data_IF_382396310343
#
_entry.id   IF_382396310343
#
_cell.length_a   1.000
_cell.length_b   1.000
_cell.length_c   1.000
_cell.angle_alpha   90.00
_cell.angle_beta   90.00
_cell.angle_gamma   90.00
#
_symmetry.space_group_name_H-M   'P 1'
#
loop_
_entity.id
_entity.type
_entity.pdbx_description
1 polymer ?
#
# COMPACT_ATOMS: atom_id res chain seq x y z
N UNK A 1 -10.37 7.47 15.08
CA UNK A 1 -10.87 6.65 14.39
C UNK A 1 -9.60 6.03 13.02
N UNK A 2 -8.96 4.64 13.26
CA UNK A 2 -8.21 4.90 12.01
C UNK A 2 -9.23 4.50 11.04
N UNK A 3 -8.77 4.98 9.75
CA UNK A 3 -9.55 4.68 8.21
C UNK A 3 -8.67 3.86 8.12
N UNK A 4 -8.93 2.67 6.93
CA UNK A 4 -8.60 1.70 6.59
C UNK A 4 -8.72 1.21 4.95
N UNK A 5 -7.72 0.92 4.33
CA UNK A 5 -7.89 0.51 3.06
C UNK A 5 -7.72 -0.68 2.53
N UNK A 6 -8.34 -1.22 1.50
CA UNK A 6 -8.87 -2.75 1.08
C UNK A 6 -8.24 -2.93 -0.46
N UNK A 7 -7.66 -4.09 -0.33
CA UNK A 7 -7.28 -4.66 -1.64
C UNK A 7 -7.85 -5.90 -1.81
N UNK A 8 -7.54 -6.35 -3.35
CA UNK A 8 -8.15 -7.59 -3.59
C UNK A 8 -7.20 -8.10 -5.03
N UNK A 9 -6.58 -9.26 -4.80
CA UNK A 9 -5.48 -9.61 -5.43
C UNK A 9 -5.78 -10.76 -6.03
N UNK A 10 -5.75 -12.08 -7.44
CA UNK A 10 -5.55 -12.94 -7.32
C UNK A 10 -4.40 -13.47 -7.77
N UNK A 11 -3.36 -12.73 -7.81
CA UNK A 11 -2.24 -12.48 -8.58
C UNK A 11 -1.36 -13.02 -6.64
N UNK A 12 -0.50 -14.30 -6.77
CA UNK A 12 -0.14 -14.85 -5.64
C UNK A 12 1.57 -13.88 -5.22
N UNK A 13 2.19 -13.62 -6.91
CA UNK A 13 3.13 -13.27 -7.08
C UNK A 13 3.28 -11.52 -6.44
N UNK A 14 2.03 -10.98 -6.58
CA UNK A 14 2.30 -9.79 -5.62
C UNK A 14 2.22 -9.63 -4.33
N UNK A 15 2.24 -10.80 -3.54
CA UNK A 15 2.41 -10.51 -1.91
C UNK A 15 3.51 -10.20 -1.45
N UNK A 16 4.77 -10.56 -1.96
CA UNK A 16 5.83 -10.03 -1.50
C UNK A 16 5.71 -8.67 -1.55
N UNK A 17 5.61 -8.00 -2.83
CA UNK A 17 5.81 -6.61 -3.03
C UNK A 17 4.47 -5.97 -1.64
N UNK A 18 3.34 -6.92 -1.88
CA UNK A 18 2.12 -5.38 -0.68
C UNK A 18 2.41 -5.66 0.28
N UNK A 19 3.13 -7.11 0.76
CA UNK A 19 3.94 -6.62 2.15
C UNK A 19 4.86 -5.23 2.71
N UNK A 20 5.81 -5.80 1.20
CA UNK A 20 6.86 -4.50 1.56
C UNK A 20 5.85 -3.17 1.43
N UNK A 21 4.64 -2.66 1.25
CA UNK A 21 3.91 -1.71 0.27
C UNK A 21 2.73 -1.44 1.74
N UNK A 22 3.24 -2.38 3.14
CA UNK A 22 2.57 -2.72 4.41
C UNK A 22 1.24 -2.69 4.00
N UNK A 23 0.67 -3.53 2.96
CA UNK A 23 -0.60 -4.32 3.31
C UNK A 23 -0.27 -5.87 3.99
N UNK A 24 -1.36 -5.73 4.98
CA UNK A 24 -1.07 -7.30 5.57
C UNK A 24 -2.62 -7.98 5.04
N UNK A 25 -2.12 -9.12 4.39
CA UNK A 25 -2.92 -10.56 4.03
C UNK A 25 -3.99 -11.07 5.09
N UNK A 26 -5.38 -10.65 4.95
CA UNK A 26 -6.65 -10.88 5.96
C UNK A 26 -7.15 -12.47 5.62
N UNK A 27 -7.33 -12.78 4.40
CA UNK A 27 -8.48 -13.55 3.76
C UNK A 27 -7.68 -14.72 3.07
N UNK A 28 -7.81 -15.38 2.53
CA UNK A 28 -8.08 -16.11 1.07
C UNK A 28 -8.79 -16.89 1.39
N UNK A 29 -9.55 -16.81 -0.87
CA UNK A 29 -10.91 -17.12 -0.40
C UNK A 29 -10.48 -18.26 -1.96
N UNK A 30 -11.45 -19.52 -2.07
CA UNK A 30 -10.93 -20.26 -3.37
C UNK A 30 -12.17 -20.43 -3.76
N UNK A 31 -12.57 -19.82 -4.97
CA UNK A 31 -13.77 -19.93 -5.51
C UNK A 31 -13.48 -20.56 -7.46
N UNK A 32 -14.02 -21.64 -7.27
CA UNK A 32 -13.78 -22.58 -8.83
C UNK A 32 -12.24 -22.54 -8.73
N UNK A 33 -11.50 -22.32 -9.92
CA UNK A 33 -10.14 -22.56 -10.38
C UNK A 33 -9.44 -21.14 -9.64
N UNK A 34 -10.25 -20.43 -9.40
CA UNK A 34 -9.39 -18.38 -9.03
C UNK A 34 -9.04 -18.32 -7.55
N UNK A 35 -8.03 -18.49 -6.63
CA UNK A 35 -7.88 -17.86 -5.37
C UNK A 35 -7.68 -16.55 -5.77
N UNK A 36 -8.10 -16.08 -4.57
CA UNK A 36 -8.60 -14.49 -4.05
C UNK A 36 -7.78 -14.75 -2.70
N UNK A 37 -6.94 -13.50 -3.02
CA UNK A 37 -6.52 -12.51 -1.99
C UNK A 37 -6.76 -11.31 -1.65
N UNK A 38 -7.20 -11.25 0.11
CA UNK A 38 -7.77 -9.95 0.48
C UNK A 38 -7.17 -9.42 1.37
N UNK A 39 -6.41 -8.22 1.44
CA UNK A 39 -5.31 -7.92 1.93
C UNK A 39 -6.10 -6.23 2.65
N UNK A 40 -5.45 -5.74 3.53
CA UNK A 40 -5.63 -4.30 4.62
C UNK A 40 -4.42 -3.31 4.55
N UNK A 41 -4.32 -2.46 4.41
CA UNK A 41 -3.71 -1.39 5.51
C UNK A 41 -4.37 -0.29 6.21
N UNK A 42 -3.63 0.68 7.21
CA UNK A 42 -3.69 1.86 7.49
C UNK A 42 -4.18 2.18 6.75
N UNK A 43 -5.08 3.65 6.61
CA UNK A 43 -4.59 4.67 5.55
C UNK A 43 -3.99 5.36 6.44
N UNK A 44 -2.77 6.58 5.66
CA UNK A 44 -2.22 6.94 6.14
C UNK A 44 -3.26 8.29 6.48
N UNK A 45 -3.15 8.84 7.90
CA UNK A 45 -4.08 10.26 8.27
C UNK A 45 -3.50 11.38 6.83
N UNK A 46 -4.73 12.09 6.49
CA UNK A 46 -4.08 13.35 5.35
C UNK A 46 -2.70 14.17 5.80
N UNK A 47 -2.63 14.36 7.54
CA UNK A 47 -1.53 14.92 7.63
C UNK A 47 0.03 14.42 7.54
N UNK A 48 -0.17 13.00 7.26
CA UNK A 48 1.19 12.15 7.02
C UNK A 48 1.44 12.02 5.95
N UNK A 49 0.06 12.00 4.73
CA UNK A 49 0.40 12.22 3.50
C UNK A 49 0.77 13.59 3.00
N UNK A 50 0.51 14.59 3.46
CA UNK A 50 1.31 15.81 3.13
C UNK A 50 2.55 16.22 3.43
N UNK A 51 2.94 15.49 4.85
CA UNK A 51 4.01 15.23 5.22
C UNK A 51 5.32 14.77 4.08
N UNK A 52 4.98 13.70 3.64
CA UNK A 52 5.42 12.99 2.81
C UNK A 52 5.71 13.52 1.24
N UNK A 53 4.58 14.36 1.12
CA UNK A 53 4.52 15.08 -0.51
C UNK A 53 5.60 15.86 -0.26
N UNK A 54 5.69 16.77 0.65
CA UNK A 54 6.57 17.93 0.97
C UNK A 54 7.71 17.48 1.09
N UNK A 55 7.73 16.20 1.89
CA UNK A 55 9.74 15.72 1.58
C UNK A 55 10.17 15.25 -0.02
N UNK A 56 9.35 14.93 -0.40
CA UNK A 56 9.61 14.43 -1.69
C UNK A 56 9.72 16.00 -2.53
N UNK A 57 9.32 16.57 -2.34
CA UNK A 57 9.05 18.13 -3.08
C UNK A 57 10.30 18.75 -2.32
N UNK A 58 10.66 18.31 -1.92
CA UNK A 58 12.28 19.20 -1.22
C UNK A 58 13.69 18.37 -1.39
N UNK A 59 13.20 17.14 -1.77
CA UNK A 59 14.49 16.06 -2.08
C UNK A 59 14.09 16.51 -3.86
N UNK A 60 13.28 16.52 -4.43
CA UNK A 60 13.62 16.96 -6.01
C UNK A 60 14.20 18.15 -5.71
N UNK A 61 13.66 19.15 -5.03
CA UNK A 61 14.54 20.36 -5.05
C UNK A 61 15.84 20.55 -5.16
N UNK A 62 16.44 19.77 -4.03
CA UNK A 62 18.17 19.72 -3.99
C UNK A 62 18.30 18.58 -4.68
N UNK A 63 18.31 17.69 -5.58
CA UNK A 63 18.25 16.70 -6.74
C UNK A 63 18.48 17.98 -7.74
N UNK A 64 17.45 18.75 -7.92
CA UNK A 64 17.65 19.45 -9.46
C UNK A 64 18.64 20.77 -8.73
N UNK A 65 19.07 21.01 -7.75
CA UNK A 65 20.22 21.58 -6.90
C UNK A 65 21.89 21.62 -7.73
N UNK A 66 21.70 20.62 -8.00
CA UNK A 66 23.07 19.71 -8.03
C UNK A 66 23.83 19.93 -9.66
#
# INVERSE_FOLDING_TARGET
>A
MQKWQYRISTNSSEMMKLGQEGWELTAVAQQDKITWFYYKRPEMSLSHRVTMEQRQEVLKKVVDSK
#
